data_IF_233798652249
#
_entry.id   IF_233798652249
#
_cell.length_a   1.000
_cell.length_b   1.000
_cell.length_c   1.000
_cell.angle_alpha   90.00
_cell.angle_beta   90.00
_cell.angle_gamma   90.00
#
_symmetry.space_group_name_H-M   'P 1'
#
loop_
_entity.id
_entity.type
_entity.pdbx_description
1 polymer ?
#
# COMPACT_ATOMS: atom_id res chain seq x y z
N UNK A 1 -30.85 45.92 -13.42
CA UNK A 1 -29.72 45.94 -13.90
C UNK A 1 -28.13 44.85 -13.72
N UNK A 2 -27.66 44.51 -15.16
CA UNK A 2 -26.81 43.59 -15.10
C UNK A 2 -25.18 44.38 -14.44
N UNK A 3 -24.05 44.49 -13.94
CA UNK A 3 -23.00 45.44 -13.43
C UNK A 3 -22.04 45.08 -14.94
N UNK A 4 -22.26 44.13 -15.78
CA UNK A 4 -21.33 44.39 -17.03
C UNK A 4 -21.67 44.82 -18.31
N UNK A 5 -20.83 45.53 -18.21
CA UNK A 5 -21.33 45.23 -20.26
C UNK A 5 -21.43 44.18 -21.03
N UNK A 6 -22.15 44.18 -22.48
CA UNK A 6 -22.07 43.03 -23.04
C UNK A 6 -20.76 42.15 -23.51
N UNK A 7 -19.71 43.08 -24.01
CA UNK A 7 -18.70 42.68 -24.87
C UNK A 7 -17.93 42.14 -22.96
N UNK A 8 -18.10 42.63 -21.70
CA UNK A 8 -17.08 42.04 -20.46
C UNK A 8 -17.73 40.95 -20.02
N UNK A 9 -19.07 40.50 -20.23
CA UNK A 9 -20.00 39.47 -19.62
C UNK A 9 -19.33 38.48 -20.95
N UNK A 10 -19.28 39.17 -21.96
CA UNK A 10 -18.82 37.79 -23.07
C UNK A 10 -17.26 37.24 -23.26
N UNK A 11 -16.03 38.46 -22.75
CA UNK A 11 -14.97 38.13 -22.38
C UNK A 11 -14.72 36.91 -20.93
N UNK A 12 -15.96 37.80 -19.75
CA UNK A 12 -15.85 36.34 -19.25
C UNK A 12 -16.56 35.07 -18.90
N UNK A 13 -17.42 35.09 -19.87
CA UNK A 13 -17.71 33.65 -20.39
C UNK A 13 -16.80 33.06 -20.78
N UNK A 14 -16.05 33.62 -21.70
CA UNK A 14 -14.73 32.89 -22.66
C UNK A 14 -13.94 32.88 -21.40
N UNK A 15 -13.40 33.37 -20.62
CA UNK A 15 -12.53 32.94 -19.77
C UNK A 15 -13.04 31.63 -18.90
N UNK A 16 -14.01 31.35 -18.44
CA UNK A 16 -14.65 30.48 -17.70
C UNK A 16 -14.07 29.07 -18.81
N UNK A 17 -13.59 28.65 -18.23
CA UNK A 17 -12.94 26.88 -18.51
C UNK A 17 -13.41 26.09 -18.10
N UNK A 18 -13.99 25.11 -19.05
CA UNK A 18 -14.79 23.34 -18.39
C UNK A 18 -14.16 22.80 -17.68
N UNK A 19 -12.29 22.90 -18.07
CA UNK A 19 -11.62 22.00 -16.99
C UNK A 19 -10.61 22.67 -16.54
N UNK A 20 -9.46 22.22 -16.04
CA UNK A 20 -8.23 22.90 -15.00
C UNK A 20 -8.45 24.36 -14.22
N UNK A 21 -9.94 24.51 -13.80
CA UNK A 21 -9.81 25.38 -13.04
C UNK A 21 -8.73 25.28 -12.08
N UNK A 22 -8.51 26.33 -10.86
CA UNK A 22 -7.65 26.45 -10.14
C UNK A 22 -7.34 25.69 -8.88
N UNK A 23 -8.68 25.89 -8.46
CA UNK A 23 -9.34 24.54 -7.69
C UNK A 23 -9.30 23.41 -7.63
N UNK A 24 -9.32 22.61 -8.89
CA UNK A 24 -9.23 21.66 -9.48
C UNK A 24 -7.60 20.98 -9.39
N UNK A 25 -7.04 21.83 -9.78
CA UNK A 25 -5.37 21.70 -10.04
C UNK A 25 -4.50 21.78 -8.79
N UNK A 26 -5.49 22.60 -7.59
CA UNK A 26 -4.68 22.68 -5.94
C UNK A 26 -5.03 21.25 -5.85
N UNK A 27 -6.52 21.29 -5.67
CA UNK A 27 -6.62 19.30 -5.28
C UNK A 27 -5.72 18.47 -5.75
N UNK A 28 -5.78 17.94 -7.14
CA UNK A 28 -4.70 17.50 -7.60
C UNK A 28 -3.20 17.53 -7.06
N UNK A 29 -3.01 18.35 -7.34
CA UNK A 29 -1.57 18.85 -6.83
C UNK A 29 -0.97 18.77 -5.23
N UNK A 30 -1.69 18.42 -4.58
CA UNK A 30 -1.98 18.21 -2.90
C UNK A 30 -2.06 16.78 -2.90
N UNK A 31 -2.88 15.79 -3.31
CA UNK A 31 -2.63 14.44 -3.81
C UNK A 31 -1.98 13.84 -4.79
N UNK A 32 -0.85 14.62 -5.28
CA UNK A 32 -0.37 13.89 -5.87
C UNK A 32 1.80 13.86 -5.02
N UNK A 33 1.52 15.46 -4.32
CA UNK A 33 2.47 15.03 -3.44
C UNK A 33 2.38 14.14 -2.12
N UNK A 34 1.27 13.75 -1.93
CA UNK A 34 0.64 12.65 -0.81
C UNK A 34 1.55 11.59 -1.89
N UNK A 35 1.73 11.06 -2.72
CA UNK A 35 1.61 10.38 -3.15
C UNK A 35 0.61 9.45 -3.61
N UNK A 36 -0.42 9.68 -4.29
CA UNK A 36 -1.53 9.48 -4.77
C UNK A 36 -1.31 9.57 -6.12
N UNK A 37 -1.80 8.35 -7.36
CA UNK A 37 -1.83 8.52 -8.69
C UNK A 37 -3.09 8.66 -9.34
N UNK A 38 -3.43 9.19 -9.83
CA UNK A 38 -4.94 9.44 -10.31
C UNK A 38 -5.19 10.07 -12.32
N UNK A 39 -6.12 9.65 -12.83
CA UNK A 39 -6.17 10.25 -13.51
C UNK A 39 -7.40 11.36 -14.07
N UNK A 40 -6.89 12.55 -14.50
CA UNK A 40 -7.64 13.72 -15.09
C UNK A 40 -8.36 13.39 -16.14
N UNK A 41 -9.78 14.37 -16.09
CA UNK A 41 -10.78 14.71 -16.78
C UNK A 41 -11.03 13.09 -17.36
N UNK A 42 -11.73 11.89 -16.87
CA UNK A 42 -11.38 10.83 -17.60
C UNK A 42 -12.35 10.22 -18.87
N UNK A 43 -12.53 10.29 -19.92
CA UNK A 43 -13.30 10.25 -20.91
C UNK A 43 -14.32 9.13 -20.48
N UNK A 44 -13.52 8.09 -19.93
CA UNK A 44 -13.59 6.97 -19.65
C UNK A 44 -14.53 6.38 -18.78
N UNK A 45 -15.12 7.34 -18.22
CA UNK A 45 -15.77 7.07 -16.87
C UNK A 45 -17.34 7.97 -16.88
N UNK A 46 -18.13 7.26 -16.67
CA UNK A 46 -19.41 8.60 -17.01
C UNK A 46 -19.36 10.36 -16.31
N UNK A 47 -19.56 10.73 -16.83
CA UNK A 47 -19.83 12.29 -16.10
C UNK A 47 -18.38 12.95 -16.21
N UNK A 48 -17.54 12.18 -16.75
CA UNK A 48 -16.22 12.67 -16.44
C UNK A 48 -15.56 13.65 -15.43
N UNK A 49 -15.06 12.54 -14.65
CA UNK A 49 -14.84 13.31 -13.35
C UNK A 49 -13.26 13.79 -13.60
N UNK A 50 -13.11 14.95 -12.42
CA UNK A 50 -12.11 15.80 -12.76
C UNK A 50 -10.72 15.09 -12.31
N UNK A 51 -11.06 13.87 -11.00
CA UNK A 51 -10.26 12.93 -10.96
C UNK A 51 -10.15 11.65 -10.65
N UNK A 52 -9.86 10.92 -11.13
CA UNK A 52 -10.58 9.44 -11.10
C UNK A 52 -9.49 8.33 -10.71
N UNK A 53 -10.05 7.36 -9.92
CA UNK A 53 -9.04 6.16 -9.53
C UNK A 53 -9.46 4.91 -9.80
N UNK A 54 -9.01 4.63 -11.53
CA UNK A 54 -10.05 3.73 -12.37
C UNK A 54 -9.91 2.04 -11.02
N UNK A 55 -8.67 1.78 -10.53
CA UNK A 55 -8.45 0.71 -9.96
C UNK A 55 -9.69 0.35 -8.96
N UNK A 56 -9.52 1.60 -8.13
CA UNK A 56 -10.50 1.49 -6.93
C UNK A 56 -11.74 2.01 -6.85
N UNK A 57 -11.83 2.23 -8.52
CA UNK A 57 -13.55 3.20 -8.91
C UNK A 57 -14.14 4.41 -7.70
N UNK A 58 -12.95 4.91 -7.77
CA UNK A 58 -13.45 6.12 -6.90
C UNK A 58 -13.34 7.17 -7.87
N UNK A 59 -14.43 8.56 -7.86
CA UNK A 59 -14.74 9.29 -9.04
C UNK A 59 -15.03 10.79 -8.03
N UNK A 60 -13.90 11.69 -8.18
CA UNK A 60 -14.04 12.51 -7.44
C UNK A 60 -14.33 14.36 -8.43
N UNK A 61 -15.16 14.89 -8.04
CA UNK A 61 -15.60 15.94 -8.97
C UNK A 61 -15.38 17.21 -8.01
N UNK A 62 -15.10 17.93 -8.94
CA UNK A 62 -15.14 19.60 -8.05
C UNK A 62 -15.99 20.70 -8.87
N UNK A 63 -16.93 20.61 -8.29
CA UNK A 63 -18.23 21.58 -8.38
C UNK A 63 -17.96 23.10 -8.15
N UNK A 64 -18.36 23.85 -9.38
CA UNK A 64 -18.58 25.35 -9.00
C UNK A 64 -20.41 25.43 -8.61
N UNK A 65 -20.33 26.45 -7.27
CA UNK A 65 -21.44 26.90 -6.89
C UNK A 65 -22.36 27.04 -7.33
N UNK A 66 -22.31 27.79 -8.58
CA UNK A 66 -22.84 28.40 -9.51
C UNK A 66 -23.33 27.71 -10.70
N UNK A 67 -23.08 26.75 -11.23
CA UNK A 67 -22.90 25.83 -12.12
C UNK A 67 -23.70 24.87 -11.52
N UNK A 68 -23.75 24.23 -10.71
CA UNK A 68 -24.18 22.91 -9.74
C UNK A 68 -25.19 23.57 -8.54
N UNK A 69 -25.54 24.57 -8.70
CA UNK A 69 -26.99 24.99 -7.64
C UNK A 69 -26.18 24.72 -6.37
N UNK A 70 -25.20 25.04 -5.70
CA UNK A 70 -25.62 25.22 -4.05
C UNK A 70 -26.20 26.15 -3.62
N UNK A 71 -27.04 25.27 -2.75
CA UNK A 71 -28.61 26.62 -2.00
C UNK A 71 -29.56 26.88 -2.92
N UNK A 72 -29.83 25.61 -4.04
CA UNK A 72 -30.29 26.63 -5.51
C UNK A 72 -31.40 27.23 -4.99
N UNK A 73 -32.79 26.49 -4.02
CA UNK A 73 -33.95 27.24 -3.77
C UNK A 73 -33.68 28.94 -3.36
N UNK A 74 -32.74 28.83 -2.77
CA UNK A 74 -32.33 30.57 -2.32
C UNK A 74 -31.89 31.62 -3.63
N UNK A 75 -30.73 30.45 -4.12
CA UNK A 75 -30.20 30.98 -5.22
C UNK A 75 -30.51 31.24 -5.98
N UNK A 76 -31.55 30.56 -6.58
CA UNK A 76 -32.78 31.11 -8.14
C UNK A 76 -33.70 32.57 -7.79
N UNK A 77 -33.81 32.80 -6.74
CA UNK A 77 -34.47 33.75 -6.69
C UNK A 77 -33.50 35.02 -6.84
N UNK A 78 -32.48 34.87 -6.82
CA UNK A 78 -30.96 36.00 -6.61
C UNK A 78 -30.55 36.36 -8.14
N UNK A 79 -30.99 35.32 -9.31
CA UNK A 79 -30.76 35.80 -10.68
C UNK A 79 -31.58 36.64 -11.47
N UNK A 80 -30.78 37.88 -11.65
CA UNK A 80 -31.50 39.43 -12.07
C UNK A 80 -32.40 39.47 -13.61
N UNK A 81 -31.15 38.71 -14.65
CA UNK A 81 -31.02 38.54 -16.08
C UNK A 81 -31.24 37.26 -16.50
N UNK A 82 -32.14 37.03 -17.62
CA UNK A 82 -32.34 35.85 -18.45
C UNK A 82 -32.66 34.61 -17.60
N UNK A 83 -33.60 34.92 -16.62
CA UNK A 83 -34.07 33.69 -15.26
C UNK A 83 -34.51 32.99 -15.60
N UNK A 84 -35.21 32.78 -17.24
CA UNK A 84 -35.72 31.51 -17.34
C UNK A 84 -34.94 30.13 -18.04
N UNK A 85 -33.99 31.02 -18.96
CA UNK A 85 -32.63 30.55 -19.44
C UNK A 85 -32.21 29.75 -18.29
N UNK A 86 -31.48 30.58 -17.55
CA UNK A 86 -30.52 30.31 -15.99
C UNK A 86 -31.44 28.87 -15.34
N UNK A 87 -32.42 29.43 -15.03
CA UNK A 87 -33.05 28.24 -14.01
C UNK A 87 -33.31 27.23 -14.69
N UNK A 88 -33.80 26.75 -15.69
CA UNK A 88 -33.54 25.57 -17.10
C UNK A 88 -32.35 24.63 -17.15
N UNK A 89 -31.31 25.86 -17.51
CA UNK A 89 -29.80 25.47 -17.32
C UNK A 89 -29.40 24.71 -16.28
N UNK A 90 -29.67 25.14 -14.75
CA UNK A 90 -29.33 24.69 -13.51
C UNK A 90 -29.85 23.58 -13.02
N UNK A 91 -31.18 23.73 -13.06
CA UNK A 91 -31.99 22.53 -13.09
C UNK A 91 -31.60 21.25 -13.94
N UNK A 92 -31.31 21.58 -15.28
CA UNK A 92 -30.90 20.87 -15.70
C UNK A 92 -29.30 19.71 -15.25
N UNK A 93 -28.18 20.85 -15.00
CA UNK A 93 -27.28 20.30 -14.76
C UNK A 93 -27.24 19.64 -13.25
N UNK A 94 -28.45 19.90 -12.14
CA UNK A 94 -28.38 19.24 -10.85
C UNK A 94 -29.11 17.75 -11.32
N UNK A 95 -30.18 17.52 -12.42
CA UNK A 95 -30.32 16.50 -12.49
C UNK A 95 -29.91 15.51 -13.32
N UNK A 96 -28.65 15.97 -14.27
CA UNK A 96 -27.38 15.25 -14.75
C UNK A 96 -26.70 14.91 -13.47
N UNK A 97 -26.37 15.60 -12.87
CA UNK A 97 -25.45 15.61 -11.92
C UNK A 97 -25.90 14.02 -10.85
N UNK A 98 -27.45 14.29 -10.59
CA UNK A 98 -27.92 12.94 -10.15
C UNK A 98 -27.87 11.84 -11.06
N UNK A 99 -28.02 11.72 -11.95
CA UNK A 99 -27.90 10.99 -13.02
C UNK A 99 -26.47 10.02 -13.31
N UNK A 100 -26.03 11.35 -13.20
CA UNK A 100 -23.96 10.95 -13.22
C UNK A 100 -24.33 10.09 -11.74
N UNK A 101 -24.58 10.61 -10.32
CA UNK A 101 -24.29 9.79 -9.41
C UNK A 101 -24.97 8.65 -9.22
N UNK A 102 -26.08 8.33 -9.69
CA UNK A 102 -26.77 7.38 -9.70
C UNK A 102 -26.40 6.05 -10.59
N UNK A 103 -25.65 6.73 -11.78
CA UNK A 103 -24.71 5.50 -12.94
C UNK A 103 -23.38 5.06 -12.38
N UNK A 104 -22.84 5.98 -12.06
CA UNK A 104 -21.43 5.39 -10.99
C UNK A 104 -21.78 4.96 -10.26
N UNK A 105 -22.70 4.90 -9.50
CA UNK A 105 -23.01 3.93 -7.92
C UNK A 105 -23.61 2.44 -8.32
N UNK A 106 -24.06 3.03 -9.38
CA UNK A 106 -24.76 1.59 -9.95
C UNK A 106 -23.69 0.45 -10.94
N UNK A 107 -22.66 1.46 -11.30
CA UNK A 107 -21.59 0.72 -11.62
C UNK A 107 -20.14 0.13 -10.84
N UNK A 108 -20.62 0.42 -9.47
CA UNK A 108 -19.85 0.70 -7.95
C UNK A 108 -18.59 1.57 -8.32
N UNK A 109 -19.00 2.65 -8.44
CA UNK A 109 -17.83 3.76 -8.17
C UNK A 109 -18.58 4.40 -6.87
N UNK A 110 -17.31 4.51 -6.64
CA UNK A 110 -17.56 5.38 -5.06
C UNK A 110 -17.71 7.17 -5.47
N UNK A 111 -18.60 8.38 -5.40
CA UNK A 111 -18.43 9.46 -6.08
C UNK A 111 -18.77 10.30 -4.65
N UNK A 112 -17.19 11.33 -5.00
CA UNK A 112 -16.93 12.39 -4.08
C UNK A 112 -17.20 13.35 -5.00
N UNK A 113 -17.80 14.18 -4.38
CA UNK A 113 -18.32 15.53 -4.67
C UNK A 113 -18.01 17.16 -3.68
N UNK A 114 -17.09 17.89 -3.86
CA UNK A 114 -16.33 18.91 -3.58
C UNK A 114 -16.92 20.54 -4.34
N UNK A 115 -17.49 21.10 -3.02
CA UNK A 115 -17.38 22.56 -3.58
C UNK A 115 -16.16 23.78 -3.83
N UNK A 116 -16.15 24.64 -4.60
CA UNK A 116 -14.98 24.78 -5.33
C UNK A 116 -14.42 25.72 -3.43
N UNK A 117 -15.46 26.58 -3.63
CA UNK A 117 -14.94 27.59 -2.17
C UNK A 117 -14.63 26.31 -0.96
N UNK A 118 -15.49 25.08 -0.78
CA UNK A 118 -15.00 24.32 0.35
C UNK A 118 -13.59 24.23 0.37
N UNK A 119 -12.89 24.00 -1.43
CA UNK A 119 -11.90 23.24 -1.26
C UNK A 119 -10.67 24.51 -0.78
N UNK A 120 -11.13 25.77 -1.23
CA UNK A 120 -10.22 27.23 -1.14
C UNK A 120 -10.21 27.30 0.30
N UNK A 121 -11.45 27.52 0.98
CA UNK A 121 -11.07 27.62 2.43
C UNK A 121 -10.22 26.48 3.25
N UNK A 122 -10.77 24.83 2.99
CA UNK A 122 -9.93 23.71 3.31
C UNK A 122 -9.39 21.99 2.44
N UNK A 123 -8.51 22.66 1.83
CA UNK A 123 -7.70 21.72 1.10
C UNK A 123 -7.16 20.50 2.04
N UNK A 124 -6.98 20.59 3.04
CA UNK A 124 -6.58 19.75 3.66
C UNK A 124 -7.74 18.69 4.24
N UNK A 125 -8.89 18.88 4.47
CA UNK A 125 -10.08 18.13 4.79
C UNK A 125 -10.46 17.73 3.81
N UNK A 126 -10.51 18.20 2.56
CA UNK A 126 -11.23 17.80 0.94
C UNK A 126 -10.54 16.64 1.42
N UNK A 127 -8.87 16.70 1.03
CA UNK A 127 -7.92 15.68 0.71
C UNK A 127 -7.93 14.79 1.78
N UNK A 128 -8.29 14.37 2.92
CA UNK A 128 -8.32 13.34 3.70
C UNK A 128 -9.49 12.62 3.70
N UNK A 129 -10.78 13.34 3.06
CA UNK A 129 -11.53 12.63 2.61
C UNK A 129 -11.80 11.53 1.52
N UNK A 130 -11.03 12.49 0.16
CA UNK A 130 -10.16 11.55 -0.49
C UNK A 130 -9.35 10.28 -0.29
N UNK A 131 -8.79 10.71 0.78
CA UNK A 131 -8.14 9.19 1.06
C UNK A 131 -8.09 8.42 1.82
N UNK A 132 -9.71 8.80 2.78
CA UNK A 132 -10.56 7.26 3.61
C UNK A 132 -10.76 6.55 2.43
N UNK A 133 -11.74 7.29 1.37
CA UNK A 133 -12.24 6.71 0.54
C UNK A 133 -11.23 5.92 -0.22
N UNK A 134 -10.06 6.05 -0.67
CA UNK A 134 -9.31 5.58 -0.86
C UNK A 134 -8.47 4.50 -0.08
N UNK A 135 -8.73 4.62 1.36
CA UNK A 135 -7.89 3.86 1.94
C UNK A 135 -9.14 2.26 2.37
N UNK A 136 -10.60 2.68 2.59
CA UNK A 136 -11.97 2.31 2.23
C UNK A 136 -11.83 1.16 1.27
N UNK A 137 -11.57 1.95 -0.35
CA UNK A 137 -11.72 0.58 -1.54
C UNK A 137 -10.48 0.04 -1.26
N UNK A 138 -9.02 0.03 -0.88
CA UNK A 138 -7.95 -0.31 -1.08
C UNK A 138 -8.23 -1.59 -0.27
N UNK A 139 -8.54 -1.10 1.24
CA UNK A 139 -9.44 -2.31 2.03
C UNK A 139 -10.26 -2.98 1.65
N UNK A 140 -11.56 -2.69 1.28
CA UNK A 140 -12.33 -3.50 -0.04
C UNK A 140 -11.84 -4.54 -1.01
N UNK A 141 -11.50 -4.12 -1.48
CA UNK A 141 -10.54 -4.75 -2.77
C UNK A 141 -9.54 -5.37 -2.48
N UNK A 142 -9.03 -5.55 -1.15
CA UNK A 142 -8.11 -6.58 -0.22
C UNK A 142 -8.97 -7.89 0.24
N UNK A 143 -10.18 -7.05 0.35
CA UNK A 143 -11.47 -8.23 1.23
C UNK A 143 -11.54 -8.82 -0.21
N UNK A 144 -11.61 -8.37 -1.47
CA UNK A 144 -12.48 -8.51 -2.56
C UNK A 144 -11.93 -9.84 -3.39
N UNK A 145 -10.24 -9.63 -3.20
CA UNK A 145 -9.56 -10.15 -3.75
C UNK A 145 -9.42 -11.24 -2.97
N UNK A 146 -9.42 -11.46 -1.69
CA UNK A 146 -9.55 -12.49 -0.66
C UNK A 146 -10.57 -13.49 -0.91
N UNK A 147 -11.85 -13.17 -1.73
CA UNK A 147 -12.68 -14.05 -1.76
C UNK A 147 -13.08 -14.81 -2.98
N UNK A 148 -12.03 -15.22 -3.90
CA UNK A 148 -12.26 -15.75 -5.02
C UNK A 148 -12.31 -17.32 -4.81
N UNK A 149 -13.43 -18.09 -4.68
CA UNK A 149 -13.50 -19.94 -4.08
C UNK A 149 -12.82 -20.57 -5.04
N UNK A 150 -11.82 -21.54 -4.22
CA UNK A 150 -11.87 -22.73 -4.62
C UNK A 150 -12.18 -23.60 -3.55
N UNK A 151 -13.08 -24.72 -4.24
CA UNK A 151 -13.60 -25.56 -3.27
C UNK A 151 -14.23 -25.69 -2.15
N UNK A 152 -14.76 -24.43 -1.79
CA UNK A 152 -15.55 -24.73 -0.47
C UNK A 152 -15.17 -24.64 1.18
N UNK A 153 -13.88 -23.96 1.08
CA UNK A 153 -13.30 -24.03 2.27
C UNK A 153 -12.56 -22.29 2.89
N UNK A 154 -13.48 -21.58 3.72
CA UNK A 154 -12.69 -20.30 3.88
C UNK A 154 -11.55 -20.04 4.63
N UNK A 155 -10.73 -19.64 4.55
CA UNK A 155 -9.10 -19.28 4.58
C UNK A 155 -9.21 -17.16 4.98
N UNK A 156 -9.27 -17.20 6.12
CA UNK A 156 -8.89 -15.76 6.45
C UNK A 156 -7.36 -15.60 7.18
N UNK A 157 -6.96 -15.27 6.49
CA UNK A 157 -5.08 -14.64 7.02
C UNK A 157 -5.37 -12.89 6.91
N UNK A 158 -5.53 -12.31 7.99
CA UNK A 158 -5.49 -11.04 8.23
C UNK A 158 -4.06 -10.85 9.09
N UNK A 159 -2.46 -10.38 8.29
CA UNK A 159 -1.68 -9.85 8.61
C UNK A 159 -1.83 -8.56 9.06
N UNK A 160 -2.08 -8.34 10.23
CA UNK A 160 -1.96 -7.40 11.01
C UNK A 160 -0.03 -6.91 11.37
N UNK A 161 0.20 -6.18 10.24
CA UNK A 161 1.37 -5.68 10.43
C UNK A 161 1.87 -5.30 12.05
N UNK A 162 2.88 -6.30 12.51
CA UNK A 162 3.41 -5.75 13.75
C UNK A 162 4.53 -4.91 13.17
N UNK A 163 4.98 -3.80 14.10
CA UNK A 163 6.70 -3.28 13.81
C UNK A 163 7.26 -4.27 14.65
N UNK A 164 7.38 -5.13 14.04
CA UNK A 164 8.33 -6.26 15.46
C UNK A 164 8.52 -7.27 14.39
N UNK A 165 9.73 -8.01 14.94
CA UNK A 165 10.55 -9.05 14.03
C UNK A 165 9.57 -10.39 13.50
N UNK A 166 8.31 -10.33 14.33
CA UNK A 166 8.06 -11.25 14.30
C UNK A 166 7.16 -12.31 12.83
N UNK A 167 6.92 -11.49 11.86
CA UNK A 167 6.53 -12.11 10.37
C UNK A 167 7.77 -12.32 9.64
N UNK A 168 8.94 -11.80 10.27
CA UNK A 168 9.79 -12.22 9.58
C UNK A 168 10.33 -13.78 10.24
N UNK A 169 10.61 -13.71 11.62
CA UNK A 169 10.45 -15.01 12.09
C UNK A 169 9.97 -15.73 11.94
N UNK A 170 8.76 -15.72 11.36
CA UNK A 170 7.46 -16.83 10.98
C UNK A 170 7.72 -17.33 9.96
N UNK A 171 8.00 -16.48 8.52
CA UNK A 171 8.23 -16.50 7.22
C UNK A 171 9.83 -17.24 7.21
N UNK A 172 10.97 -16.89 7.48
CA UNK A 172 12.20 -17.68 8.05
C UNK A 172 11.87 -18.94 8.56
N UNK A 173 11.31 -19.31 9.52
CA UNK A 173 10.96 -20.66 10.23
C UNK A 173 10.30 -21.61 9.01
N UNK A 174 9.60 -21.40 8.09
CA UNK A 174 8.88 -21.93 7.09
C UNK A 174 9.92 -22.23 6.12
N UNK A 175 10.48 -21.21 5.43
CA UNK A 175 11.45 -21.15 4.21
C UNK A 175 12.85 -22.33 4.56
N UNK A 176 13.03 -22.14 6.21
CA UNK A 176 14.26 -22.99 6.61
C UNK A 176 13.57 -24.03 7.30
N UNK A 177 12.43 -24.92 7.24
CA UNK A 177 11.77 -26.11 7.25
C UNK A 177 12.48 -27.09 7.39
N UNK A 178 12.93 -27.61 5.99
CA UNK A 178 14.09 -28.97 5.65
C UNK A 178 15.19 -28.29 5.85
N UNK A 179 15.87 -27.49 6.53
CA UNK A 179 17.51 -27.79 6.28
C UNK A 179 18.26 -27.13 7.63
N UNK A 180 17.31 -27.45 8.81
CA UNK A 180 17.89 -27.14 10.19
C UNK A 180 17.89 -26.25 10.76
N UNK A 181 17.80 -25.01 9.73
CA UNK A 181 17.92 -23.54 10.23
C UNK A 181 16.66 -23.11 11.26
N UNK A 182 15.49 -23.83 10.47
CA UNK A 182 13.93 -23.56 11.30
C UNK A 182 14.18 -23.76 12.69
N UNK A 183 14.79 -24.80 13.57
CA UNK A 183 14.74 -24.75 14.62
C UNK A 183 15.64 -23.58 15.52
N UNK A 184 16.36 -22.85 14.90
CA UNK A 184 16.64 -21.16 15.56
C UNK A 184 15.19 -20.52 15.54
N UNK A 185 14.44 -20.01 14.82
CA UNK A 185 13.10 -19.49 14.76
C UNK A 185 11.67 -20.21 15.36
N UNK A 186 11.73 -21.60 15.95
CA UNK A 186 10.97 -22.61 16.18
C UNK A 186 9.99 -21.87 17.43
N UNK A 187 10.67 -21.49 18.06
CA UNK A 187 9.99 -21.25 19.38
C UNK A 187 9.36 -20.05 19.68
N UNK A 188 9.62 -18.79 18.64
CA UNK A 188 9.35 -17.52 18.16
C UNK A 188 8.60 -17.96 17.17
N UNK A 189 8.44 -18.64 16.54
CA UNK A 189 7.32 -18.34 15.41
C UNK A 189 5.70 -19.36 15.93
N UNK A 190 6.13 -20.77 17.17
CA UNK A 190 4.86 -20.83 17.80
C UNK A 190 4.24 -20.24 18.79
N UNK A 191 5.14 -19.33 19.45
CA UNK A 191 4.61 -18.02 20.60
C UNK A 191 3.66 -17.19 19.73
N UNK A 192 4.19 -16.71 18.53
CA UNK A 192 3.51 -15.62 17.26
C UNK A 192 2.52 -16.44 16.87
N UNK A 193 2.24 -17.38 16.31
CA UNK A 193 1.43 -18.61 15.99
C UNK A 193 0.16 -18.08 16.63
N UNK A 194 0.74 -18.81 17.97
CA UNK A 194 -0.14 -18.76 19.31
C UNK A 194 -1.01 -17.31 19.29
N UNK A 195 -0.46 -16.47 19.14
CA UNK A 195 -0.79 -15.02 19.59
C UNK A 195 -2.13 -14.55 18.23
N UNK A 196 -0.88 -14.68 17.11
CA UNK A 196 -2.39 -15.21 15.96
C UNK A 196 -4.05 -15.44 16.22
N UNK A 197 -3.31 -17.16 16.78
CA UNK A 197 -5.25 -17.71 16.74
C UNK A 197 -5.35 -17.51 17.88
N UNK A 198 -4.33 -16.78 18.79
CA UNK A 198 -5.56 -16.48 19.95
C UNK A 198 -6.71 -15.16 20.15
N UNK A 199 -6.20 -14.32 18.99
CA UNK A 199 -7.09 -13.03 18.53
C UNK A 199 -8.08 -13.57 17.91
N UNK A 200 -7.69 -15.14 17.18
CA UNK A 200 -8.82 -15.09 16.38
C UNK A 200 -9.84 -16.32 16.14
N UNK A 201 -9.16 -16.42 17.76
CA UNK A 201 -10.31 -17.92 18.35
C UNK A 201 -10.19 -17.39 19.54
N UNK A 202 -11.24 -16.20 20.21
CA UNK A 202 -10.59 -15.84 21.69
C UNK A 202 -11.40 -16.63 22.92
N UNK A 203 -12.27 -17.59 22.46
CA UNK A 203 -12.81 -18.48 23.11
C UNK A 203 -12.70 -19.74 23.13
N UNK A 204 -11.46 -20.25 22.40
CA UNK A 204 -10.71 -20.95 22.02
C UNK A 204 -9.01 -21.30 23.16
N UNK A 205 -8.84 -22.40 24.35
CA UNK A 205 -7.69 -21.92 24.60
C UNK A 205 -6.57 -22.65 23.70
N UNK A 206 -6.02 -21.81 23.22
CA UNK A 206 -4.87 -22.33 22.09
C UNK A 206 -3.65 -22.23 23.35
N UNK A 207 -3.24 -24.22 22.65
CA UNK A 207 -2.05 -24.15 23.06
C UNK A 207 -0.98 -24.78 22.57
N UNK A 208 0.31 -24.59 22.78
CA UNK A 208 1.18 -24.53 22.13
C UNK A 208 1.44 -25.69 20.96
N UNK A 209 1.02 -26.66 21.29
CA UNK A 209 0.64 -28.16 20.20
C UNK A 209 -0.16 -27.35 19.17
N UNK A 210 -1.13 -26.91 19.16
CA UNK A 210 -2.21 -26.89 18.31
C UNK A 210 -1.18 -25.42 17.21
N UNK A 211 -0.94 -24.58 18.09
CA UNK A 211 0.46 -23.37 17.38
C UNK A 211 1.17 -24.28 16.28
N UNK A 212 1.76 -25.12 16.60
CA UNK A 212 2.69 -26.04 16.23
C UNK A 212 2.34 -26.84 15.31
N UNK A 213 1.57 -27.20 15.29
CA UNK A 213 0.11 -28.10 14.18
C UNK A 213 -0.07 -27.12 13.00
N UNK A 214 -0.13 -25.98 13.69
CA UNK A 214 -1.28 -24.88 12.44
C UNK A 214 0.39 -24.11 11.53
N UNK A 215 1.42 -24.17 12.10
CA UNK A 215 2.50 -23.79 11.31
C UNK A 215 3.21 -25.00 10.83
N UNK A 216 2.77 -26.08 11.14
CA UNK A 216 3.23 -27.68 10.35
C UNK A 216 2.58 -27.86 9.54
N UNK A 217 1.21 -27.68 9.26
CA UNK A 217 0.34 -27.56 8.22
C UNK A 217 0.44 -26.59 7.03
N UNK A 218 1.18 -25.74 7.26
CA UNK A 218 1.47 -24.51 6.03
C UNK A 218 0.13 -23.64 5.91
N UNK A 219 -0.76 -23.58 7.00
CA UNK A 219 -1.36 -22.56 6.73
C UNK A 219 -1.34 -21.16 6.26
N UNK A 220 -0.11 -20.78 6.19
CA UNK A 220 0.25 -19.26 5.99
C UNK A 220 1.39 -19.38 4.15
N UNK A 221 1.08 -21.01 3.91
CA UNK A 221 1.70 -20.96 2.98
C UNK A 221 1.36 -21.51 1.18
N UNK A 222 0.81 -20.39 0.30
CA UNK A 222 0.34 -21.06 -0.84
C UNK A 222 0.61 -19.87 -1.80
N UNK A 223 1.56 -19.19 -1.68
CA UNK A 223 1.84 -18.26 -2.30
C UNK A 223 2.78 -18.72 -4.15
N UNK A 224 2.30 -18.15 -5.49
CA UNK A 224 3.75 -18.47 -6.39
C UNK A 224 4.38 -17.66 -6.48
N UNK A 225 5.43 -17.80 -6.09
CA UNK A 225 6.57 -16.88 -5.38
C UNK A 225 7.61 -16.90 -7.17
N UNK A 226 8.21 -15.39 -7.55
CA UNK A 226 8.94 -15.38 -8.98
C UNK A 226 10.08 -16.37 -8.87
N UNK A 227 10.66 -16.22 -7.71
CA UNK A 227 12.16 -16.76 -7.06
C UNK A 227 12.44 -17.43 -6.29
N UNK A 228 11.23 -19.21 -6.19
CA UNK A 228 11.69 -19.79 -5.27
C UNK A 228 12.86 -20.20 -4.74
N UNK A 229 13.24 -20.78 -3.36
CA UNK A 229 13.99 -20.89 -3.23
C UNK A 229 14.64 -22.82 -3.36
N UNK A 230 16.10 -22.85 -3.68
CA UNK A 230 16.67 -24.35 -4.16
C UNK A 230 16.79 -25.17 -2.91
N UNK A 231 15.94 -26.37 -3.46
CA UNK A 231 16.09 -27.44 -2.52
C UNK A 231 17.36 -27.90 -2.08
N UNK A 232 18.43 -28.08 -2.82
CA UNK A 232 19.54 -28.57 -3.04
C UNK A 232 20.49 -27.50 -2.91
N UNK A 233 20.96 -26.84 -1.72
CA UNK A 233 21.79 -25.70 -1.88
C UNK A 233 23.05 -26.23 -1.34
N UNK A 234 24.21 -25.44 -2.84
CA UNK A 234 25.78 -26.26 -2.31
C UNK A 234 26.09 -25.02 -0.70
N UNK A 235 25.70 -24.05 -0.87
CA UNK A 235 26.22 -23.00 0.02
C UNK A 235 24.85 -22.85 0.89
N UNK A 236 25.19 -21.95 1.99
CA UNK A 236 24.75 -21.01 3.39
C UNK A 236 24.98 -19.91 3.25
N UNK A 237 23.88 -18.69 2.87
CA UNK A 237 24.46 -17.51 2.70
C UNK A 237 23.50 -16.64 4.11
N UNK A 238 24.00 -15.24 4.71
CA UNK A 238 23.01 -14.21 4.98
C UNK A 238 23.08 -12.97 4.12
N UNK A 239 21.99 -12.32 4.18
CA UNK A 239 21.56 -11.16 3.05
C UNK A 239 21.49 -9.84 4.50
N UNK A 240 22.20 -9.16 5.07
CA UNK A 240 22.09 -8.38 6.18
C UNK A 240 21.70 -6.58 5.09
N UNK A 241 21.34 -6.69 3.95
CA UNK A 241 21.18 -5.22 3.34
C UNK A 241 20.83 -5.29 2.25
N UNK A 242 19.64 -6.07 3.04
CA UNK A 242 18.68 -7.37 1.28
C UNK A 242 18.35 -6.67 0.15
N UNK A 243 17.53 -5.22 0.39
CA UNK A 243 16.91 -4.56 -0.21
C UNK A 243 16.06 -4.98 -0.96
N UNK A 244 15.86 -4.97 -2.52
CA UNK A 244 14.79 -5.74 -3.33
C UNK A 244 15.21 -7.40 -3.39
N UNK A 245 16.31 -7.90 -3.11
CA UNK A 245 16.67 -9.36 -2.92
C UNK A 245 17.66 -8.93 -4.52
N UNK A 246 18.41 -8.64 -5.33
CA UNK A 246 19.17 -8.49 -6.05
C UNK A 246 20.61 -9.34 -5.92
N UNK A 247 21.44 -9.33 -4.25
CA UNK A 247 22.32 -10.24 -4.44
C UNK A 247 21.80 -11.61 -4.04
N UNK A 248 20.80 -11.73 -3.21
CA UNK A 248 19.74 -13.09 -2.78
C UNK A 248 19.70 -14.08 -4.62
N UNK A 249 19.22 -12.94 -5.53
CA UNK A 249 19.26 -13.45 -6.67
C UNK A 249 20.49 -14.30 -7.23
N UNK A 250 21.25 -13.37 -7.20
CA UNK A 250 22.97 -13.74 -7.65
C UNK A 250 23.24 -14.67 -6.69
N UNK A 251 23.50 -14.94 -5.57
CA UNK A 251 23.26 -16.23 -4.81
C UNK A 251 22.62 -17.17 -4.85
N UNK A 252 21.57 -17.19 -5.95
CA UNK A 252 20.74 -18.21 -5.71
C UNK A 252 21.09 -18.89 -7.01
N UNK A 253 21.51 -18.14 -8.01
CA UNK A 253 22.09 -18.43 -9.67
C UNK A 253 23.31 -19.37 -9.32
N UNK A 254 24.28 -18.81 -8.12
CA UNK A 254 25.62 -19.68 -8.05
C UNK A 254 25.05 -21.36 -6.95
N UNK A 255 23.69 -21.44 -6.46
CA UNK A 255 23.67 -22.62 -5.75
C UNK A 255 23.61 -22.21 -4.34
N UNK A 256 23.55 -20.96 -3.84
CA UNK A 256 22.97 -20.79 -2.38
C UNK A 256 21.97 -20.41 -2.38
N UNK A 257 21.96 -20.44 -0.65
CA UNK A 257 20.62 -20.57 -0.25
C UNK A 257 20.70 -20.00 1.47
N UNK A 258 19.65 -18.50 0.61
CA UNK A 258 19.58 -17.61 1.86
C UNK A 258 19.14 -18.50 3.18
N UNK A 259 19.79 -17.86 4.23
CA UNK A 259 19.22 -18.62 5.61
C UNK A 259 18.96 -17.35 6.67
N UNK A 260 19.01 -15.86 6.33
CA UNK A 260 18.71 -14.65 7.05
C UNK A 260 18.65 -13.92 6.36
N UNK A 261 18.30 -12.69 6.38
CA UNK A 261 17.63 -11.61 5.34
C UNK A 261 17.25 -10.16 6.72
N UNK A 262 17.95 -9.40 6.35
CA UNK A 262 17.49 -7.97 6.80
C UNK A 262 17.70 -6.88 6.60
N UNK A 263 16.15 -5.94 6.42
CA UNK A 263 16.09 -4.75 5.75
C UNK A 263 15.29 -3.76 5.97
N UNK A 264 15.72 -2.50 6.96
CA UNK A 264 14.67 -2.10 7.70
C UNK A 264 13.99 -0.53 6.42
N UNK A 265 14.46 -0.60 5.24
CA UNK A 265 13.01 0.01 4.32
C UNK A 265 11.65 -0.75 4.31
N UNK A 266 10.79 -0.22 4.59
CA UNK A 266 9.36 -0.77 4.48
C UNK A 266 9.04 -1.27 3.31
N UNK A 267 9.00 -0.46 1.85
CA UNK A 267 8.64 -0.73 0.86
C UNK A 267 9.77 -2.01 -0.22
N UNK A 268 11.27 -1.76 0.36
CA UNK A 268 12.34 -2.64 -0.03
C UNK A 268 11.78 -4.39 0.44
N UNK A 269 11.27 -4.23 1.96
CA UNK A 269 10.86 -5.42 2.36
C UNK A 269 9.51 -5.63 1.56
N UNK A 270 8.50 -5.35 1.26
CA UNK A 270 7.25 -5.85 0.46
C UNK A 270 7.55 -5.87 -1.01
N UNK A 271 8.77 -5.89 -1.36
CA UNK A 271 9.12 -6.30 -2.80
C UNK A 271 9.35 -7.60 -2.38
N UNK A 272 10.67 -7.68 -1.66
CA UNK A 272 11.52 -8.79 -1.37
C UNK A 272 10.32 -9.62 -1.11
N UNK A 273 9.75 -9.94 0.02
CA UNK A 273 8.47 -10.59 0.04
C UNK A 273 7.70 -10.94 -1.24
N UNK A 274 7.81 -10.28 -1.91
CA UNK A 274 6.75 -10.37 -3.21
C UNK A 274 7.48 -11.36 -4.36
N UNK A 275 8.76 -10.83 -3.95
CA UNK A 275 10.07 -11.67 -5.11
C UNK A 275 10.09 -13.21 -4.23
N UNK A 276 10.75 -13.53 -3.22
CA UNK A 276 10.98 -14.48 -2.58
C UNK A 276 9.95 -15.78 -1.56
N UNK A 277 8.92 -15.10 -1.20
CA UNK A 277 8.06 -15.43 -0.41
C UNK A 277 8.25 -14.89 1.54
N UNK A 278 9.34 -14.37 1.55
CA UNK A 278 10.24 -13.97 2.78
C UNK A 278 10.26 -13.04 3.36
N UNK A 279 9.96 -12.72 4.45
CA UNK A 279 9.70 -11.12 5.10
C UNK A 279 11.10 -10.91 5.62
N UNK A 280 12.26 -9.88 5.19
CA UNK A 280 13.65 -9.29 5.94
C UNK A 280 13.16 -9.13 7.40
N UNK A 281 14.13 -9.38 8.42
CA UNK A 281 14.43 -8.74 9.26
C UNK A 281 14.80 -7.43 9.62
N UNK A 282 14.41 -6.44 10.47
CA UNK A 282 14.19 -5.36 11.00
C UNK A 282 15.55 -4.52 10.78
N UNK A 283 16.09 -3.45 11.38
CA UNK A 283 17.64 -2.68 11.26
C UNK A 283 18.42 -3.79 12.44
N UNK A 284 19.66 -4.01 11.33
CA UNK A 284 20.68 -4.69 11.74
C UNK A 284 21.86 -4.62 12.90
N UNK A 285 21.42 -3.04 12.88
CA UNK A 285 22.23 -2.30 13.96
C UNK A 285 21.33 -2.79 15.76
N UNK A 286 20.08 -2.91 15.51
CA UNK A 286 19.62 -3.55 16.79
C UNK A 286 19.75 -4.55 17.50
N UNK A 287 19.88 -4.93 18.51
CA UNK A 287 20.48 -6.34 19.29
C UNK A 287 18.60 -7.17 19.15
N UNK A 288 17.89 -6.86 18.78
CA UNK A 288 16.64 -7.57 18.37
C UNK A 288 16.61 -8.34 17.65
N UNK A 289 17.43 -7.66 16.68
CA UNK A 289 17.73 -8.10 14.66
C UNK A 289 18.72 -8.89 14.96
N UNK A 290 19.85 -9.20 15.30
CA UNK A 290 20.78 -9.60 15.75
C UNK A 290 20.68 -10.90 16.37
N UNK A 291 20.07 -11.03 17.01
CA UNK A 291 19.43 -12.31 17.90
C UNK A 291 18.74 -12.88 17.21
N UNK A 292 18.56 -13.08 16.08
CA UNK A 292 17.92 -13.90 14.83
C UNK A 292 18.55 -14.04 13.92
N UNK A 293 20.12 -13.91 13.75
CA UNK A 293 20.95 -14.64 13.02
C UNK A 293 21.36 -15.91 13.16
N UNK A 294 21.30 -16.64 12.15
CA UNK A 294 21.53 -18.07 12.77
C UNK A 294 23.28 -18.42 12.60
N UNK A 295 23.30 -19.33 13.79
CA UNK A 295 24.83 -20.02 13.18
C UNK A 295 25.26 -21.06 11.90
N UNK A 296 25.94 -21.31 11.73
CA UNK A 296 26.56 -22.53 10.63
C UNK A 296 25.97 -21.96 9.21
N UNK A 297 26.07 -20.37 8.59
CA UNK A 297 26.34 -20.09 7.32
C UNK A 297 27.78 -19.87 6.55
N UNK A 298 27.63 -20.19 5.64
CA UNK A 298 29.46 -19.81 5.02
C UNK A 298 29.78 -18.96 4.55
N UNK A 299 28.61 -17.82 4.03
CA UNK A 299 28.97 -16.57 3.34
C UNK A 299 27.99 -15.51 4.02
N UNK A 300 28.78 -14.15 4.37
CA UNK A 300 28.05 -12.97 4.58
C UNK A 300 28.33 -11.96 4.30
N UNK A 301 27.20 -11.20 3.71
CA UNK A 301 27.08 -10.18 3.01
C UNK A 301 26.93 -9.01 3.52
N UNK A 302 27.48 -7.68 3.98
CA UNK A 302 27.79 -6.22 4.85
C UNK A 302 27.57 -4.95 3.24
N UNK A 303 27.17 -4.63 3.28
CA UNK A 303 26.53 -2.91 2.75
C UNK A 303 26.90 -2.37 3.47
N UNK A 304 28.28 -1.22 3.97
CA UNK A 304 28.11 -0.22 4.90
C UNK A 304 28.11 1.33 3.32
N UNK A 305 27.66 1.95 3.80
CA UNK A 305 27.53 3.27 3.09
C UNK A 305 28.70 4.26 2.96
N UNK A 306 29.25 5.44 2.20
CA UNK A 306 28.41 5.86 1.33
C UNK A 306 29.16 6.45 -0.05
N UNK A 307 29.46 5.11 -0.69
CA UNK A 307 29.62 4.58 -1.72
C UNK A 307 29.73 3.21 -2.12
N UNK A 308 28.97 2.74 -3.29
CA UNK A 308 28.36 1.79 -3.16
C UNK A 308 29.82 0.62 -3.84
N UNK A 309 30.00 -0.49 -2.27
CA UNK A 309 31.25 -0.52 -2.10
C UNK A 309 30.64 -2.04 -1.24
N UNK A 310 30.51 -3.32 -2.15
CA UNK A 310 29.84 -4.71 -1.85
C UNK A 310 31.06 -5.02 -0.97
N UNK A 311 31.47 -5.26 0.79
CA UNK A 311 32.15 -6.04 1.44
C UNK A 311 31.50 -7.05 1.46
N UNK A 312 32.52 -8.59 0.91
CA UNK A 312 32.07 -9.78 1.14
C UNK A 312 32.87 -10.37 2.06
N UNK A 313 32.41 -10.97 3.14
CA UNK A 313 32.60 -11.65 4.13
C UNK A 313 32.30 -12.99 3.93
N UNK A 314 33.51 -13.86 4.20
CA UNK A 314 33.70 -15.31 4.16
C UNK A 314 34.19 -15.76 5.85
N UNK A 315 33.27 -16.51 6.06
CA UNK A 315 33.12 -17.15 7.75
C UNK A 315 34.34 -18.44 7.20
N UNK A 316 35.82 -18.24 6.89
CA UNK A 316 35.97 -19.43 7.07
C UNK A 316 36.03 -19.95 9.06
N UNK A 317 35.74 -21.60 8.70
CA UNK A 317 35.57 -21.62 10.09
C UNK A 317 36.57 -21.52 11.31
N UNK A 318 36.58 -20.48 12.30
CA UNK A 318 37.18 -20.00 12.98
C UNK A 318 36.39 -19.37 13.92
N UNK A 319 36.16 -20.40 15.03
CA UNK A 319 35.15 -19.57 16.43
C UNK A 319 35.89 -18.25 16.62
N UNK A 320 35.42 -17.17 16.89
CA UNK A 320 35.90 -15.76 17.36
C UNK A 320 36.08 -15.09 16.52
N UNK A 321 35.34 -14.31 15.55
CA UNK A 321 34.93 -13.52 14.66
C UNK A 321 34.33 -12.35 15.17
N UNK A 322 34.64 -11.11 16.31
CA UNK A 322 33.60 -10.37 16.75
C UNK A 322 32.68 -9.87 16.07
N UNK A 323 31.95 -9.53 16.37
CA UNK A 323 30.59 -8.81 16.07
C UNK A 323 31.07 -7.32 16.08
N UNK A 324 31.85 -6.74 16.60
CA UNK A 324 32.57 -5.21 16.82
C UNK A 324 33.31 -5.01 15.87
N UNK A 325 33.96 -5.93 14.97
CA UNK A 325 34.20 -5.17 13.42
C UNK A 325 33.47 -4.32 12.54
N UNK A 326 32.26 -4.53 12.83
CA UNK A 326 31.23 -4.13 11.42
C UNK A 326 30.60 -2.99 12.07
N UNK A 327 30.93 -2.54 13.27
CA UNK A 327 30.47 -1.13 14.07
C UNK A 327 31.54 -0.14 14.56
N UNK A 328 32.61 -0.22 14.16
CA UNK A 328 33.51 0.54 14.53
C UNK A 328 34.18 1.77 13.40
N UNK A 329 33.49 2.04 12.39
CA UNK A 329 33.81 3.14 11.02
C UNK A 329 32.48 3.93 10.85
N UNK A 330 31.46 4.31 12.30
CA UNK A 330 30.64 5.11 12.15
C UNK A 330 31.43 6.37 13.65
N UNK A 331 31.87 7.37 12.94
CA UNK A 331 32.76 8.54 13.24
C UNK A 331 32.44 9.34 12.21
#
# INVERSE_FOLDING_TARGET
MDKLTEEQRRRNMQAVKATGTKIEVALAKFLFARGHRYRKNDKTVFGKPDLTFKKLKIAVFVDGEFWHGKDWEENKNRLKTNQEFWIKKIERNIERDKEVNQKLLENGWTTLRFWGKDIEKDLLNCAIEVENAINEAKMDLKEKISLEEIKGKQFRVRIVEPECNKEAVLTHYMHNSKNGVSKFYKKDAVEYTKEILQYKYPEETITNLVAEEALQYGIFDTFSIPFPPIENPKFKFIDLFAGIGGFRLAMQNLGGKCVFTSEWDKEAKKTYRANFGETPFGDITKEETKSYIPDGFDLGVSLSGRAFRCNLFVRSSQKGFPLQSLTQTVA
#
